data_IF_114825273953
#
_entry.id   IF_114825273953
#
_cell.length_a   1.000
_cell.length_b   1.000
_cell.length_c   1.000
_cell.angle_alpha   90.00
_cell.angle_beta   90.00
_cell.angle_gamma   90.00
#
_symmetry.space_group_name_H-M   'P 1'
#
loop_
_entity.id
_entity.type
_entity.pdbx_description
1 polymer ?
#
# COMPACT_ATOMS: atom_id res chain seq x y z
N UNK A 1 -14.93 51.20 -48.11
CA UNK A 1 -14.72 50.66 -46.71
C UNK A 1 -14.33 49.04 -47.07
N UNK A 2 -12.94 48.79 -46.82
CA UNK A 2 -12.09 47.38 -46.81
C UNK A 2 -12.60 46.70 -45.40
N UNK A 3 -13.53 45.89 -44.90
CA UNK A 3 -13.64 45.01 -43.62
C UNK A 3 -12.34 43.94 -43.29
N UNK A 4 -11.15 44.31 -42.67
CA UNK A 4 -10.52 43.27 -42.68
C UNK A 4 -10.76 42.02 -41.27
N UNK A 5 -11.13 41.06 -41.42
CA UNK A 5 -11.18 39.98 -40.71
C UNK A 5 -10.09 39.27 -40.29
N UNK A 6 -9.68 39.61 -38.77
CA UNK A 6 -8.76 38.98 -38.03
C UNK A 6 -8.90 37.89 -37.52
N UNK A 7 -9.00 36.62 -38.38
CA UNK A 7 -9.06 35.48 -37.55
C UNK A 7 -7.88 35.32 -36.77
N UNK A 8 -8.65 34.89 -35.05
CA UNK A 8 -7.49 34.82 -34.06
C UNK A 8 -7.48 33.41 -33.76
N UNK A 9 -6.92 32.84 -34.24
CA UNK A 9 -7.01 31.05 -33.98
C UNK A 9 -6.12 31.00 -32.39
N UNK A 10 -7.82 30.68 -32.00
CA UNK A 10 -7.32 29.55 -30.43
C UNK A 10 -6.66 28.68 -30.69
N UNK A 11 -4.94 28.42 -30.46
CA UNK A 11 -4.10 27.38 -30.39
C UNK A 11 -4.49 26.85 -28.77
N UNK A 12 -5.26 25.91 -28.84
CA UNK A 12 -5.64 24.65 -27.56
C UNK A 12 -4.49 24.10 -27.25
N UNK A 13 -3.48 24.73 -26.50
CA UNK A 13 -2.53 23.76 -26.16
C UNK A 13 -3.02 22.44 -25.16
N UNK A 14 -3.44 21.66 -25.71
CA UNK A 14 -3.68 20.26 -24.75
C UNK A 14 -2.11 19.81 -23.75
N UNK A 15 -2.72 20.35 -22.68
CA UNK A 15 -1.38 20.13 -22.06
C UNK A 15 -1.82 18.63 -21.25
N UNK A 16 -1.77 17.61 -21.80
CA UNK A 16 -1.59 16.20 -21.14
C UNK A 16 -0.81 15.82 -20.09
N UNK A 17 -1.16 15.87 -18.89
CA UNK A 17 -0.50 15.46 -17.67
C UNK A 17 0.14 14.16 -17.60
N UNK A 18 0.98 13.83 -17.92
CA UNK A 18 2.25 12.56 -17.77
C UNK A 18 1.99 12.29 -16.32
N UNK A 19 1.31 12.81 -15.29
CA UNK A 19 1.77 12.71 -13.93
C UNK A 19 0.79 11.02 -13.51
N UNK A 20 0.32 10.76 -14.31
CA UNK A 20 -1.04 9.24 -14.02
C UNK A 20 -0.75 8.02 -14.18
N UNK A 21 0.35 8.11 -14.75
CA UNK A 21 0.99 6.64 -15.59
C UNK A 21 1.79 6.07 -14.48
N UNK A 22 2.67 6.85 -13.39
CA UNK A 22 3.36 5.90 -12.56
C UNK A 22 2.45 5.28 -11.27
N UNK A 23 1.24 5.84 -10.84
CA UNK A 23 0.76 4.97 -9.77
C UNK A 23 -0.56 3.98 -10.52
N UNK A 24 -0.33 3.68 -11.93
CA UNK A 24 -1.26 3.29 -12.42
C UNK A 24 -0.57 1.62 -12.90
N UNK A 25 0.80 1.90 -13.32
CA UNK A 25 1.70 1.00 -13.59
C UNK A 25 1.17 -0.16 -11.68
N UNK A 26 2.18 0.68 -10.58
CA UNK A 26 1.92 0.64 -9.47
C UNK A 26 0.91 -0.80 -9.32
N UNK A 27 -0.60 -0.09 -9.37
CA UNK A 27 -2.16 -0.64 -9.30
C UNK A 27 -2.13 -2.00 -10.33
N UNK A 28 -1.63 -2.00 -11.63
CA UNK A 28 -1.60 -2.90 -12.07
C UNK A 28 -0.48 -4.24 -11.38
N UNK A 29 0.60 -3.53 -11.43
CA UNK A 29 1.54 -5.36 -10.30
C UNK A 29 1.22 -5.37 -9.51
N UNK A 30 0.15 -4.78 -8.54
CA UNK A 30 0.02 -4.96 -7.76
C UNK A 30 -1.37 -5.65 -7.56
N UNK A 31 -2.40 -5.28 -8.62
CA UNK A 31 -3.62 -6.02 -8.73
C UNK A 31 -3.59 -7.54 -9.09
N UNK A 32 -2.18 -7.98 -10.04
CA UNK A 32 -2.25 -9.24 -10.51
C UNK A 32 -1.76 -10.26 -9.53
N UNK A 33 -3.21 -11.15 -9.37
CA UNK A 33 -2.73 -12.14 -8.25
C UNK A 33 -2.20 -11.65 -6.68
N UNK A 34 -2.89 -10.79 -6.84
CA UNK A 34 -2.80 -10.12 -4.87
C UNK A 34 -4.49 -10.52 -4.44
N UNK A 35 -4.56 -11.30 -3.44
CA UNK A 35 -5.92 -10.83 -2.62
C UNK A 35 -5.97 -10.45 -1.32
N UNK A 36 -6.93 -10.08 -1.15
CA UNK A 36 -6.63 -9.49 0.35
C UNK A 36 -7.32 -10.32 0.80
N UNK A 37 -6.25 -10.33 2.62
CA UNK A 37 -6.53 -11.55 3.14
C UNK A 37 -6.98 -11.07 4.95
N UNK A 38 -6.72 -9.90 5.22
CA UNK A 38 -7.22 -9.17 6.23
C UNK A 38 -7.25 -7.70 6.32
N UNK A 39 -8.30 -6.88 6.80
CA UNK A 39 -8.51 -5.81 6.91
C UNK A 39 -9.57 -5.10 8.03
N UNK A 40 -8.56 -3.97 8.55
CA UNK A 40 -9.30 -3.01 10.11
C UNK A 40 -9.25 -1.39 9.57
N UNK A 41 -9.83 -1.40 10.06
CA UNK A 41 -10.68 -0.05 9.58
C UNK A 41 -10.81 0.51 11.48
N UNK A 42 -10.59 2.17 11.64
CA UNK A 42 -10.88 2.79 13.15
C UNK A 42 -10.70 3.99 12.27
N UNK A 43 -12.21 4.78 12.98
CA UNK A 43 -11.92 6.20 12.04
C UNK A 43 -11.47 6.82 11.00
N UNK A 44 -10.24 7.52 10.40
CA UNK A 44 -9.93 7.44 8.90
C UNK A 44 -8.75 6.72 8.74
N UNK A 45 -8.31 5.82 9.84
CA UNK A 45 -7.15 5.02 9.78
C UNK A 45 -8.00 3.45 9.05
N UNK A 46 -7.60 3.59 8.00
CA UNK A 46 -7.26 2.00 7.43
C UNK A 46 -6.12 1.38 6.77
N UNK A 47 -6.14 -0.19 6.64
CA UNK A 47 -5.14 -0.78 6.40
C UNK A 47 -5.81 -2.40 5.87
N UNK A 48 -4.98 -2.53 5.09
CA UNK A 48 -5.51 -4.35 4.98
C UNK A 48 -3.88 -4.90 4.68
N UNK A 49 -4.10 -6.52 4.57
CA UNK A 49 -3.11 -7.06 3.86
C UNK A 49 -3.36 -7.99 2.94
N UNK A 50 -2.67 -7.81 1.64
CA UNK A 50 -2.63 -8.02 0.40
C UNK A 50 -1.50 -9.50 0.01
N UNK A 51 -1.80 -10.83 -0.20
CA UNK A 51 -1.04 -11.64 -0.88
C UNK A 51 -1.25 -12.06 -2.02
N UNK A 52 -0.29 -12.47 -2.74
CA UNK A 52 0.07 -13.09 -3.73
C UNK A 52 0.16 -14.79 -3.52
N UNK A 53 0.36 -15.01 -2.61
CA UNK A 53 1.21 -16.88 -2.55
C UNK A 53 2.31 -16.97 -2.31
N UNK A 54 3.32 -15.52 -2.23
CA UNK A 54 4.56 -15.85 -1.55
C UNK A 54 5.09 -14.35 -0.97
N UNK A 55 4.51 -13.10 -0.94
CA UNK A 55 4.51 -11.93 -0.60
C UNK A 55 3.47 -11.85 0.24
N UNK A 56 3.48 -10.82 1.45
CA UNK A 56 2.60 -10.00 1.90
C UNK A 56 3.11 -8.46 2.03
N UNK A 57 1.27 -7.88 1.56
CA UNK A 57 1.70 -6.10 1.60
C UNK A 57 0.63 -5.93 2.43
N UNK A 58 1.84 -5.28 3.50
CA UNK A 58 0.90 -4.46 4.59
C UNK A 58 0.50 -2.84 3.99
N UNK A 59 -0.92 -2.77 3.53
CA UNK A 59 -0.98 -1.03 3.35
C UNK A 59 -1.90 -0.35 4.33
N UNK A 60 -1.96 1.24 4.29
CA UNK A 60 -2.70 1.74 4.82
C UNK A 60 -2.98 2.98 4.54
N UNK A 61 -3.78 3.48 4.69
CA UNK A 61 -4.02 4.71 4.44
C UNK A 61 -5.33 5.63 6.03
N UNK A 62 -4.90 7.12 5.95
CA UNK A 62 -6.11 7.62 6.44
C UNK A 62 -5.05 8.42 7.68
N UNK A 63 -3.79 8.69 7.21
CA UNK A 63 -2.85 8.97 8.43
C UNK A 63 -2.35 10.57 8.23
N UNK A 64 -1.49 11.07 8.41
CA UNK A 64 -0.66 12.43 8.01
C UNK A 64 0.00 12.37 7.35
N UNK A 65 0.31 12.83 6.44
CA UNK A 65 1.33 13.00 5.53
C UNK A 65 2.53 12.98 5.81
N UNK A 66 3.36 12.19 6.22
CA UNK A 66 4.98 12.17 6.77
C UNK A 66 5.03 11.45 7.89
N UNK A 67 3.86 11.06 8.29
CA UNK A 67 3.34 11.07 9.73
C UNK A 67 4.15 8.80 9.56
N UNK A 68 4.90 8.83 10.43
CA UNK A 68 5.92 7.58 10.62
C UNK A 68 4.87 6.24 11.34
N UNK A 69 4.68 5.30 10.37
CA UNK A 69 3.85 4.39 10.97
C UNK A 69 5.18 2.85 11.30
N UNK A 70 5.07 2.36 12.68
CA UNK A 70 5.39 1.40 13.22
C UNK A 70 4.98 0.22 12.78
N UNK A 71 5.19 -0.60 11.89
CA UNK A 71 4.98 -1.78 11.82
C UNK A 71 5.30 -2.97 12.89
N UNK A 72 4.69 -3.89 13.46
CA UNK A 72 5.32 -4.93 14.31
C UNK A 72 4.58 -6.38 13.77
N UNK A 73 5.22 -7.26 13.57
CA UNK A 73 4.92 -8.07 12.98
C UNK A 73 5.69 -9.47 13.87
N UNK A 74 4.86 -9.94 14.70
CA UNK A 74 4.88 -11.37 15.29
C UNK A 74 4.57 -12.63 14.57
N UNK A 75 5.12 -13.67 14.29
CA UNK A 75 5.84 -14.49 13.30
C UNK A 75 5.94 -15.84 14.40
N UNK A 76 4.67 -16.36 14.99
CA UNK A 76 4.55 -17.32 16.09
C UNK A 76 5.63 -17.33 17.13
N UNK A 77 6.69 -17.89 17.27
CA UNK A 77 7.88 -17.80 18.38
C UNK A 77 8.75 -17.34 18.44
N UNK A 78 9.20 -16.43 16.61
CA UNK A 78 9.79 -15.76 16.25
C UNK A 78 10.19 -14.47 16.51
N UNK A 79 11.81 -14.31 16.70
CA UNK A 79 11.64 -12.93 17.17
C UNK A 79 10.73 -11.64 16.40
N UNK A 80 10.48 -10.78 16.95
CA UNK A 80 9.23 -9.82 16.00
C UNK A 80 10.06 -8.99 15.23
N UNK A 81 9.87 -8.83 14.12
CA UNK A 81 10.66 -7.46 13.09
C UNK A 81 9.52 -6.09 13.52
N UNK A 82 9.97 -5.10 13.71
CA UNK A 82 9.74 -3.79 13.23
C UNK A 82 10.20 -2.99 12.41
N UNK A 83 9.34 -3.01 11.95
CA UNK A 83 9.32 -2.15 10.60
C UNK A 83 8.70 -0.12 10.46
N UNK A 84 9.27 0.74 10.21
CA UNK A 84 9.30 2.31 10.35
C UNK A 84 9.19 2.71 8.72
N UNK A 85 7.15 3.49 8.63
CA UNK A 85 7.24 3.18 7.32
C UNK A 85 6.96 4.81 7.61
N UNK A 86 7.33 6.07 6.95
CA UNK A 86 6.97 7.01 6.09
C UNK A 86 5.57 7.16 5.44
N UNK A 87 4.63 7.54 5.80
CA UNK A 87 3.36 8.02 5.01
C UNK A 87 4.22 9.21 3.65
N UNK A 88 3.40 8.69 2.76
CA UNK A 88 3.66 9.70 1.63
C UNK A 88 2.56 11.07 1.86
N UNK A 89 2.50 11.90 0.88
CA UNK A 89 1.75 12.92 1.10
C UNK A 89 0.26 13.04 0.95
N UNK A 90 0.13 11.51 0.86
CA UNK A 90 -1.70 11.56 0.54
C UNK A 90 -2.14 10.60 2.12
N UNK A 91 -1.11 10.49 2.76
CA UNK A 91 -1.00 9.96 4.35
C UNK A 91 -1.68 8.28 3.95
N UNK A 92 -0.48 7.46 3.14
CA UNK A 92 -0.70 6.62 2.05
C UNK A 92 0.23 5.52 2.84
N UNK A 93 0.74 4.74 2.80
CA UNK A 93 1.92 3.60 3.09
C UNK A 93 2.17 2.39 2.28
N UNK A 94 3.01 1.78 2.56
CA UNK A 94 2.74 0.32 2.42
C UNK A 94 4.19 -0.35 3.21
N UNK A 95 4.14 -1.53 3.24
CA UNK A 95 5.09 -2.19 3.27
C UNK A 95 5.29 -3.43 3.13
N UNK A 96 6.62 -4.39 2.84
CA UNK A 96 6.68 -6.01 2.32
C UNK A 96 7.10 -7.24 3.22
N UNK A 97 6.31 -8.24 3.71
CA UNK A 97 7.20 -9.30 4.58
C UNK A 97 6.74 -10.31 3.81
N UNK A 98 7.67 -11.20 4.03
CA UNK A 98 8.32 -12.74 4.06
C UNK A 98 7.83 -13.59 4.96
N UNK A 99 7.04 -14.05 5.17
CA UNK A 99 6.77 -14.87 6.99
C UNK A 99 7.63 -15.89 6.53
N UNK A 100 8.47 -16.52 5.87
CA UNK A 100 8.66 -18.07 5.45
C UNK A 100 9.93 -18.29 6.05
N UNK A 101 9.80 -19.25 7.41
CA UNK A 101 10.74 -19.95 7.65
C UNK A 101 11.50 -21.09 7.44
N UNK A 102 12.31 -21.89 7.27
CA UNK A 102 12.51 -23.27 6.44
C UNK A 102 12.23 -24.21 7.37
N UNK A 103 12.19 -24.17 8.80
CA UNK A 103 11.79 -24.79 9.56
C UNK A 103 10.38 -25.21 9.93
N UNK A 104 9.48 -24.22 9.79
CA UNK A 104 7.98 -24.20 9.53
C UNK A 104 7.35 -24.32 8.59
N UNK A 105 5.85 -24.99 8.88
CA UNK A 105 5.29 -25.51 7.06
C UNK A 105 4.27 -24.50 7.12
N UNK A 106 4.28 -23.84 8.22
CA UNK A 106 3.17 -22.46 8.25
C UNK A 106 2.85 -21.77 9.57
N UNK A 107 2.23 -20.71 9.75
CA UNK A 107 1.35 -19.87 11.07
C UNK A 107 1.04 -19.52 10.63
N UNK A 108 0.98 -18.09 11.90
CA UNK A 108 -0.14 -17.01 11.74
C UNK A 108 0.71 -16.01 11.93
N UNK A 109 0.76 -14.81 11.55
CA UNK A 109 1.75 -13.37 11.39
C UNK A 109 0.80 -12.37 12.33
N UNK A 110 0.91 -11.99 13.23
CA UNK A 110 0.00 -10.79 14.13
C UNK A 110 0.84 -9.85 13.59
N UNK A 111 0.11 -8.56 12.95
CA UNK A 111 0.68 -6.99 12.49
C UNK A 111 0.22 -6.43 13.64
N UNK A 112 0.88 -5.32 14.13
CA UNK A 112 0.20 -4.63 15.26
C UNK A 112 0.87 -3.17 14.42
N UNK A 113 -0.07 -2.01 14.18
CA UNK A 113 0.08 -0.73 13.64
C UNK A 113 -0.01 -0.11 14.45
N UNK A 114 0.90 1.31 14.61
CA UNK A 114 0.59 2.01 15.54
C UNK A 114 1.73 3.34 14.71
N UNK A 115 0.49 4.55 14.72
CA UNK A 115 1.55 6.08 14.63
C UNK A 115 0.95 7.07 15.21
N UNK A 116 1.01 8.36 15.37
CA UNK A 116 0.53 9.24 16.14
C UNK A 116 -0.83 9.41 16.76
N UNK A 117 -1.52 8.99 15.27
CA UNK A 117 -3.03 9.29 14.69
C UNK A 117 -3.79 7.91 14.57
N UNK A 118 -3.28 6.74 14.61
CA UNK A 118 -3.37 5.70 13.86
C UNK A 118 -3.19 4.33 14.83
N UNK A 119 -3.75 3.89 15.43
CA UNK A 119 -3.66 1.76 16.03
C UNK A 119 -4.68 1.23 15.47
N UNK A 120 -3.84 0.15 14.61
CA UNK A 120 -4.92 -1.04 14.27
C UNK A 120 -4.20 -2.56 13.76
N UNK A 121 -5.19 -3.50 14.63
CA UNK A 121 -4.01 -4.53 14.33
C UNK A 121 -5.01 -5.60 13.33
N UNK A 122 -3.58 -6.48 12.57
CA UNK A 122 -4.65 -7.36 11.46
C UNK A 122 -3.48 -8.78 11.91
N UNK A 123 -3.82 -9.40 10.95
CA UNK A 123 -3.32 -10.78 11.42
C UNK A 123 -3.48 -11.85 9.84
N UNK A 124 -2.61 -12.49 9.28
CA UNK A 124 -2.85 -13.26 8.29
C UNK A 124 -2.07 -15.08 8.70
N UNK A 125 -2.63 -16.02 7.75
CA UNK A 125 -1.99 -16.72 8.02
C UNK A 125 -1.21 -16.98 6.80
N UNK A 126 -0.19 -17.96 6.86
CA UNK A 126 0.64 -18.56 5.83
C UNK A 126 1.11 -20.01 6.13
N UNK A 127 1.45 -20.72 4.51
CA UNK A 127 1.51 -22.06 4.78
C UNK A 127 2.68 -21.98 3.34
N UNK A 128 3.63 -23.07 3.74
CA UNK A 128 4.71 -23.32 2.35
C UNK A 128 3.54 -24.32 1.30
N UNK A 129 3.89 -24.20 0.15
CA UNK A 129 3.37 -24.43 -0.83
C UNK A 129 4.40 -25.87 -1.14
N UNK A 130 3.68 -27.02 -1.48
CA UNK A 130 4.75 -27.95 -1.62
C UNK A 130 4.33 -28.36 -3.57
N UNK A 131 5.64 -27.98 -3.18
CA UNK A 131 5.92 -28.19 -4.96
C UNK A 131 5.62 -29.80 -5.17
#
# INVERSE_FOLDING_TARGET
>A
MRLRIVLFGLAATVVLGLSAQAGALDEIVAGRGWTQVDYAERGRCRAEVRSNGQFYRIAGQGVRPGEVIRVHLQNADIKPVEHRIAANGDGAWRDFYVPFVWHLEGGTVLVDLASPSCSLNLSFDWARRRL
#
